data_IF_037581117267
#
_entry.id   IF_037581117267
#
_cell.length_a   1.000
_cell.length_b   1.000
_cell.length_c   1.000
_cell.angle_alpha   90.00
_cell.angle_beta   90.00
_cell.angle_gamma   90.00
#
_symmetry.space_group_name_H-M   'P 1'
#
loop_
_entity.id
_entity.type
_entity.pdbx_description
1 polymer ?
#
# COMPACT_ATOMS: atom_id res chain seq x y z
N UNK A 1 6.96 -25.98 1.85
CA UNK A 1 6.60 -24.83 1.29
C UNK A 1 6.73 -24.81 -0.07
N UNK A 2 5.54 -24.89 -1.25
CA UNK A 2 5.76 -24.80 -2.44
C UNK A 2 4.84 -23.50 -2.91
N UNK A 3 6.08 -22.56 -3.66
CA UNK A 3 5.72 -21.66 -4.32
C UNK A 3 5.19 -21.96 -5.62
N UNK A 4 3.79 -21.68 -5.84
CA UNK A 4 3.35 -22.19 -6.85
C UNK A 4 3.57 -20.74 -8.17
N UNK A 5 4.02 -20.71 -8.54
CA UNK A 5 4.38 -19.16 -9.60
C UNK A 5 3.77 -19.30 -10.50
N UNK A 6 2.63 -19.49 -10.69
CA UNK A 6 1.70 -19.49 -12.42
C UNK A 6 1.79 -18.08 -12.64
N UNK A 7 2.08 -16.92 -12.70
CA UNK A 7 2.20 -15.88 -13.57
C UNK A 7 3.69 -15.80 -14.70
N UNK A 8 3.37 -15.46 -15.86
CA UNK A 8 4.00 -16.21 -16.66
C UNK A 8 5.61 -14.57 -16.89
N UNK A 9 6.73 -15.51 -16.74
CA UNK A 9 7.83 -15.19 -16.06
C UNK A 9 8.43 -14.77 -17.50
N UNK A 10 8.01 -12.71 -18.31
CA UNK A 10 9.17 -12.48 -19.56
C UNK A 10 10.25 -12.18 -19.03
N UNK A 11 11.34 -13.31 -19.37
CA UNK A 11 12.24 -13.39 -19.59
C UNK A 11 12.93 -12.55 -20.85
N UNK A 12 12.54 -10.77 -20.59
CA UNK A 12 13.26 -9.96 -21.68
C UNK A 12 14.90 -10.21 -22.07
N UNK A 13 15.34 -11.12 -22.03
CA UNK A 13 17.34 -10.85 -22.48
C UNK A 13 16.95 -10.89 -24.10
N UNK A 14 17.29 -9.60 -24.34
CA UNK A 14 18.32 -9.97 -25.73
C UNK A 14 19.22 -10.87 -26.08
N UNK A 15 18.61 -11.62 -27.30
CA UNK A 15 19.96 -12.21 -28.05
C UNK A 15 20.52 -11.47 -28.40
N UNK A 16 22.09 -11.40 -28.19
CA UNK A 16 23.59 -10.57 -28.27
C UNK A 16 23.88 -11.59 -28.84
N UNK A 17 23.95 -11.62 -30.50
CA UNK A 17 25.62 -12.68 -30.95
C UNK A 17 26.54 -11.47 -30.78
N UNK A 18 27.72 -12.10 -30.18
CA UNK A 18 28.72 -11.53 -29.87
C UNK A 18 29.74 -11.52 -29.04
N UNK A 19 30.94 -11.77 -29.02
CA UNK A 19 32.25 -11.98 -28.31
C UNK A 19 31.84 -11.59 -26.68
N UNK A 20 32.14 -12.14 -25.52
CA UNK A 20 32.07 -12.03 -24.46
C UNK A 20 32.31 -10.12 -24.18
N UNK A 21 31.64 -9.36 -23.68
CA UNK A 21 31.34 -8.39 -23.22
C UNK A 21 30.35 -8.62 -21.81
N UNK A 22 30.81 -8.25 -21.09
CA UNK A 22 29.21 -8.62 -19.77
C UNK A 22 28.63 -7.78 -19.95
N UNK A 23 27.65 -8.23 -20.30
CA UNK A 23 25.72 -7.78 -20.39
C UNK A 23 25.53 -8.24 -18.66
N UNK A 24 25.49 -6.97 -18.12
CA UNK A 24 24.87 -7.17 -16.53
C UNK A 24 23.28 -7.85 -16.91
N UNK A 25 23.38 -9.12 -16.16
CA UNK A 25 22.07 -9.94 -15.99
C UNK A 25 21.32 -8.90 -15.03
N UNK A 26 20.09 -7.95 -15.20
CA UNK A 26 19.19 -7.70 -14.32
C UNK A 26 17.81 -8.38 -13.90
N UNK A 27 17.78 -8.83 -12.54
CA UNK A 27 16.40 -9.44 -12.49
C UNK A 27 15.33 -8.62 -13.39
N UNK A 28 14.07 -9.36 -13.07
CA UNK A 28 12.92 -8.74 -13.32
C UNK A 28 12.50 -7.32 -12.26
N UNK A 29 11.63 -6.58 -12.91
CA UNK A 29 11.19 -5.47 -11.85
C UNK A 29 10.15 -6.43 -11.29
N UNK A 30 9.81 -5.71 -10.20
CA UNK A 30 8.83 -6.81 -9.43
C UNK A 30 8.41 -5.66 -7.92
N UNK A 31 7.21 -5.71 -7.58
CA UNK A 31 7.11 -4.95 -6.35
C UNK A 31 7.47 -5.11 -5.07
N UNK A 32 8.20 -5.19 -4.55
CA UNK A 32 8.99 -5.56 -2.98
C UNK A 32 7.75 -5.76 -2.31
N UNK A 33 6.91 -5.01 -1.89
CA UNK A 33 6.14 -4.63 -0.72
C UNK A 33 4.79 -5.55 -0.59
N UNK A 34 4.48 -6.23 -1.86
CA UNK A 34 3.80 -7.49 -1.72
C UNK A 34 4.15 -8.58 -0.99
N UNK A 35 5.46 -9.11 -0.55
CA UNK A 35 5.99 -9.76 0.17
C UNK A 35 6.63 -9.60 1.55
N UNK A 36 6.51 -8.25 1.66
CA UNK A 36 7.14 -7.72 2.96
C UNK A 36 6.89 -7.83 3.84
N UNK A 37 7.22 -8.14 5.29
CA UNK A 37 6.57 -8.02 6.49
C UNK A 37 6.99 -6.62 7.12
N UNK A 38 5.74 -5.84 7.74
CA UNK A 38 5.84 -4.35 7.80
C UNK A 38 5.60 -4.32 8.81
N UNK A 39 5.77 -3.40 10.35
CA UNK A 39 4.78 -3.17 11.22
C UNK A 39 5.51 -1.52 11.09
N UNK A 40 4.37 -0.64 12.28
CA UNK A 40 4.18 0.31 12.37
C UNK A 40 4.14 0.65 14.26
N UNK A 41 4.64 1.77 14.59
CA UNK A 41 4.84 1.85 16.01
C UNK A 41 3.53 2.34 16.04
N UNK A 42 2.44 2.76 15.42
CA UNK A 42 0.80 2.98 16.01
C UNK A 42 0.65 2.96 14.96
N UNK A 43 -0.73 1.86 15.25
CA UNK A 43 -2.47 2.42 14.26
C UNK A 43 -3.18 3.25 14.69
N UNK A 44 -4.11 4.03 14.27
CA UNK A 44 -5.04 4.61 15.04
C UNK A 44 -6.52 3.24 15.07
N UNK A 45 -6.60 3.76 16.56
CA UNK A 45 -7.98 2.60 17.07
C UNK A 45 -7.53 1.92 17.96
N UNK A 46 -5.78 1.36 17.96
CA UNK A 46 -5.31 0.77 18.75
C UNK A 46 -5.58 1.28 20.39
N UNK A 47 -5.60 2.07 20.53
CA UNK A 47 -6.06 2.59 21.83
C UNK A 47 -7.57 3.17 22.72
N UNK A 48 -8.13 3.10 21.18
CA UNK A 48 -10.05 3.24 21.44
C UNK A 48 -10.22 4.27 20.42
N UNK A 49 -11.32 4.25 20.35
CA UNK A 49 -11.92 5.14 18.82
C UNK A 49 -11.32 6.59 18.80
N UNK A 50 -10.85 7.25 17.71
CA UNK A 50 -9.89 7.62 17.57
C UNK A 50 -10.36 8.93 16.16
N UNK A 51 -11.07 10.42 16.41
CA UNK A 51 -11.76 11.15 15.07
C UNK A 51 -10.71 11.65 14.23
N UNK A 52 -10.52 11.53 13.07
CA UNK A 52 -9.79 11.78 11.87
C UNK A 52 -10.33 13.26 11.35
N UNK A 53 -9.85 13.88 10.42
CA UNK A 53 -10.83 14.99 9.36
C UNK A 53 -9.49 15.20 8.57
N UNK A 54 -10.77 14.50 7.42
CA UNK A 54 -9.73 14.76 5.82
C UNK A 54 -9.31 16.38 5.88
N UNK A 55 -9.03 17.29 5.73
CA UNK A 55 -8.62 18.43 5.43
C UNK A 55 -8.52 18.33 3.91
N UNK A 56 -10.28 18.43 2.94
CA UNK A 56 -10.21 18.60 1.62
C UNK A 56 -9.87 19.72 1.24
N UNK A 57 -8.98 19.60 0.11
CA UNK A 57 -8.35 20.25 -0.80
C UNK A 57 -9.56 21.77 -1.38
N UNK A 58 -9.31 22.75 -0.99
CA UNK A 58 -9.90 24.12 -1.15
C UNK A 58 -9.77 24.10 -2.99
N UNK A 59 -10.38 23.70 -3.44
CA UNK A 59 -11.06 23.60 -5.06
C UNK A 59 -11.44 25.45 -5.03
N UNK A 60 -10.65 26.34 -5.83
CA UNK A 60 -11.08 27.38 -6.17
C UNK A 60 -12.70 27.39 -7.07
N UNK A 61 -13.59 27.92 -6.49
CA UNK A 61 -15.08 27.26 -7.19
C UNK A 61 -15.99 26.46 -6.51
N UNK A 62 -15.54 25.71 -5.55
CA UNK A 62 -16.74 24.74 -4.59
C UNK A 62 -16.85 24.98 -3.91
N UNK A 63 -17.73 25.14 -3.17
CA UNK A 63 -18.65 25.48 -1.79
C UNK A 63 -17.77 24.35 -0.71
N UNK A 64 -17.17 24.78 0.44
CA UNK A 64 -16.55 24.04 1.43
C UNK A 64 -17.26 22.74 1.80
N UNK A 65 -17.19 21.52 1.00
CA UNK A 65 -17.81 20.58 2.07
C UNK A 65 -17.58 20.21 2.65
N UNK A 66 -18.83 20.24 3.92
CA UNK A 66 -18.52 19.85 5.38
C UNK A 66 -17.28 19.22 5.85
N UNK A 67 -16.87 19.26 6.90
CA UNK A 67 -15.69 18.68 6.80
C UNK A 67 -15.83 17.33 7.04
N UNK A 68 -14.88 16.76 6.56
CA UNK A 68 -14.81 15.16 6.05
C UNK A 68 -14.11 14.21 7.18
N UNK A 69 -14.57 14.51 8.65
CA UNK A 69 -14.42 13.87 9.75
C UNK A 69 -15.05 12.50 9.94
N UNK A 70 -14.22 11.39 10.15
CA UNK A 70 -14.54 9.93 10.31
C UNK A 70 -13.93 9.50 11.68
N UNK A 71 -14.34 8.52 12.13
CA UNK A 71 -13.98 7.72 13.23
C UNK A 71 -13.21 6.52 12.85
N UNK A 72 -11.81 6.57 13.48
CA UNK A 72 -11.29 5.29 13.16
C UNK A 72 -11.19 4.49 14.30
N UNK A 73 -11.40 2.82 14.34
CA UNK A 73 -11.27 2.31 15.24
C UNK A 73 -11.07 0.51 15.24
N UNK A 74 -10.00 0.14 15.38
CA UNK A 74 -9.44 -1.22 15.05
C UNK A 74 -10.26 -2.18 15.48
N UNK A 75 -11.34 -2.18 16.69
CA UNK A 75 -12.27 -2.93 16.82
C UNK A 75 -13.54 -3.03 16.30
N UNK A 76 -14.53 -1.92 15.64
CA UNK A 76 -15.30 -1.72 14.94
C UNK A 76 -15.63 -2.47 13.76
N UNK A 77 -16.86 -3.48 14.32
CA UNK A 77 -17.24 -4.33 13.23
C UNK A 77 -17.41 -3.80 11.85
N UNK A 78 -17.30 -2.30 12.03
CA UNK A 78 -17.16 -2.03 10.20
C UNK A 78 -15.70 -1.42 10.08
N UNK A 79 -15.66 -2.80 8.74
CA UNK A 79 -14.20 -2.47 8.29
C UNK A 79 -13.67 -0.95 7.83
N UNK A 80 -14.71 -0.28 7.30
CA UNK A 80 -14.80 1.12 6.70
C UNK A 80 -13.68 2.05 7.37
N UNK A 81 -13.83 1.64 8.86
CA UNK A 81 -12.99 2.05 10.36
C UNK A 81 -11.61 2.10 10.36
N UNK A 82 -11.49 0.50 10.02
CA UNK A 82 -9.87 0.17 10.47
C UNK A 82 -9.04 0.83 9.43
N UNK A 83 -7.84 1.09 9.79
CA UNK A 83 -6.45 0.96 8.91
C UNK A 83 -5.51 0.24 9.28
N UNK A 84 -5.40 -0.58 9.28
CA UNK A 84 -4.07 -1.50 9.41
C UNK A 84 -3.22 -1.28 9.12
N UNK A 85 -2.08 -1.61 9.74
CA UNK A 85 -0.67 -1.38 8.65
C UNK A 85 -0.64 -2.17 7.39
N UNK A 86 -0.85 -3.34 7.31
CA UNK A 86 -0.91 -4.26 6.22
C UNK A 86 -2.02 -3.48 4.88
N UNK A 87 -2.79 -2.43 5.54
CA UNK A 87 -3.40 -1.69 3.88
C UNK A 87 -2.38 -0.77 3.49
N UNK A 88 -1.29 -1.03 3.55
CA UNK A 88 0.08 0.07 2.99
C UNK A 88 0.38 -1.03 1.43
N UNK A 89 0.32 -2.54 1.42
CA UNK A 89 1.20 -3.13 1.03
C UNK A 89 0.41 -4.42 0.40
N UNK A 90 -1.05 -4.29 0.76
CA UNK A 90 -2.23 -5.33 -0.11
C UNK A 90 -2.54 -5.25 -1.03
N UNK A 91 -2.08 -4.34 -2.13
CA UNK A 91 -2.46 -3.89 -3.60
C UNK A 91 -3.88 -3.39 -3.65
N UNK A 92 -3.99 -2.66 -2.64
CA UNK A 92 -5.91 -2.13 -2.68
C UNK A 92 -5.69 -0.79 -2.39
N UNK A 93 -7.15 0.04 -2.52
CA UNK A 93 -7.14 1.15 -2.54
C UNK A 93 -7.19 1.66 -0.99
N UNK A 94 -6.98 0.69 -0.03
CA UNK A 94 -7.48 1.11 1.20
C UNK A 94 -5.82 2.03 1.89
N UNK A 95 -6.14 2.28 3.50
CA UNK A 95 -5.04 3.51 3.93
C UNK A 95 -4.36 2.60 5.21
N UNK A 96 -3.07 2.52 5.38
CA UNK A 96 -2.58 2.39 6.99
C UNK A 96 -2.71 4.12 7.37
N UNK A 97 -3.72 4.25 8.90
CA UNK A 97 -3.44 5.23 9.26
C UNK A 97 -2.63 5.47 10.83
N UNK A 98 -1.62 6.30 11.19
CA UNK A 98 -1.46 6.59 12.19
C UNK A 98 -2.33 7.20 13.45
N UNK A 99 -1.78 7.40 14.47
CA UNK A 99 -2.83 7.70 15.31
C UNK A 99 -2.77 9.05 15.50
N UNK A 100 -4.09 9.83 16.17
CA UNK A 100 -3.93 10.94 15.88
C UNK A 100 -3.17 11.71 17.03
#
# INVERSE_FOLDING_TARGET
YQIDDSSEEVWSGGKGNGNGSDVGLTPPVFNLARHAVITANGTCGELGDETYCKLVEHVHNRPPRPSQCQVCSAESPDKSKRHPIKYAIDESNRWWQSPT
#
